data_IF_775386077429
#
_entry.id   IF_775386077429
#
_cell.length_a   1.000
_cell.length_b   1.000
_cell.length_c   1.000
_cell.angle_alpha   90.00
_cell.angle_beta   90.00
_cell.angle_gamma   90.00
#
_symmetry.space_group_name_H-M   'P 1'
#
loop_
_entity.id
_entity.type
_entity.pdbx_description
1 polymer ?
#
# COMPACT_ATOMS: atom_id res chain seq x y z
N UNK A 1 11.44 15.79 3.70
CA UNK A 1 10.82 14.58 3.43
C UNK A 1 11.30 13.86 2.82
N UNK A 2 12.06 12.27 3.23
CA UNK A 2 12.86 12.13 2.49
C UNK A 2 12.65 10.32 2.41
N UNK A 3 11.12 10.55 2.34
CA UNK A 3 10.94 8.96 2.57
C UNK A 3 10.92 7.89 0.98
N UNK A 4 12.72 7.43 0.74
CA UNK A 4 12.78 6.34 0.84
C UNK A 4 12.86 5.46 -0.68
N UNK A 5 13.85 5.87 -1.46
CA UNK A 5 14.23 5.34 -2.78
C UNK A 5 13.54 3.17 -2.86
N UNK A 6 14.25 3.36 -1.53
CA UNK A 6 13.67 1.90 -1.14
C UNK A 6 12.28 0.91 -1.33
N UNK A 7 11.50 1.79 -1.12
CA UNK A 7 9.75 1.91 -0.83
C UNK A 7 9.06 1.87 -1.92
N UNK A 8 9.58 2.61 -2.96
CA UNK A 8 9.11 2.07 -3.99
C UNK A 8 9.59 1.43 -5.58
N UNK A 9 10.60 0.48 -4.44
CA UNK A 9 11.18 -0.31 -5.55
C UNK A 9 10.32 -1.63 -5.01
N UNK A 10 9.91 -1.66 -3.25
CA UNK A 10 9.43 -3.12 -3.28
C UNK A 10 7.86 -3.44 -3.92
N UNK A 11 7.68 -4.34 -4.22
CA UNK A 11 6.00 -4.76 -4.42
C UNK A 11 5.28 -4.33 -3.38
N UNK A 12 3.38 -4.12 -3.86
CA UNK A 12 2.79 -3.76 -3.33
C UNK A 12 2.36 -4.79 -2.35
N UNK A 13 2.49 -6.13 -2.50
CA UNK A 13 2.30 -7.14 -1.34
C UNK A 13 3.51 -7.04 -0.17
N UNK A 14 4.83 -6.96 -0.61
CA UNK A 14 5.58 -6.54 0.44
C UNK A 14 5.11 -5.61 1.39
N UNK A 15 4.91 -4.60 0.97
CA UNK A 15 4.33 -3.28 1.74
C UNK A 15 2.99 -3.65 2.24
N UNK A 16 2.17 -4.28 1.81
CA UNK A 16 1.04 -4.85 2.49
C UNK A 16 0.96 -5.48 3.67
N UNK A 17 1.99 -6.47 3.52
CA UNK A 17 2.06 -7.50 4.73
C UNK A 17 3.27 -6.97 5.65
N UNK A 18 4.36 -5.81 5.22
CA UNK A 18 4.75 -5.02 6.59
C UNK A 18 3.68 -4.61 7.01
N UNK A 19 2.17 -3.90 6.89
CA UNK A 19 1.24 -3.10 7.45
C UNK A 19 0.47 -4.37 7.84
N UNK A 20 0.40 -5.67 8.16
CA UNK A 20 0.07 -6.75 8.34
C UNK A 20 -1.15 -6.78 8.18
N UNK A 21 -1.54 -6.34 6.71
CA UNK A 21 -2.59 -6.42 5.73
C UNK A 21 -3.05 -7.40 5.26
N UNK A 22 -4.47 -8.42 4.97
CA UNK A 22 -4.36 -8.99 3.97
C UNK A 22 -5.23 -8.11 2.71
N UNK A 23 -4.87 -8.86 1.92
CA UNK A 23 -5.90 -8.30 0.74
C UNK A 23 -6.66 -7.55 0.29
N UNK A 24 -7.54 -8.17 1.14
CA UNK A 24 -9.39 -8.19 1.63
C UNK A 24 -8.89 -6.43 2.23
N UNK A 25 -8.45 -6.80 3.13
CA UNK A 25 -8.18 -5.38 3.88
C UNK A 25 -7.42 -3.95 3.81
N UNK A 26 -7.01 -4.66 2.46
CA UNK A 26 -6.20 -3.12 1.86
C UNK A 26 -7.34 -2.88 1.08
N UNK A 27 -7.60 -3.70 0.15
CA UNK A 27 -9.22 -3.19 -0.72
C UNK A 27 -10.34 -2.40 -0.24
N UNK A 28 -10.51 -3.30 0.81
CA UNK A 28 -11.53 -2.47 1.82
C UNK A 28 -11.36 -0.82 2.29
N UNK A 29 -9.82 -0.56 2.57
CA UNK A 29 -9.03 0.58 3.02
C UNK A 29 -9.30 1.98 1.44
N UNK A 30 -9.23 0.62 0.38
CA UNK A 30 -9.12 1.35 -1.00
C UNK A 30 -9.86 1.84 -1.85
N UNK A 31 -11.29 0.73 -1.11
CA UNK A 31 -12.49 0.96 -2.04
C UNK A 31 -12.54 0.55 -3.29
N UNK A 32 -11.53 -0.52 -3.64
CA UNK A 32 -11.17 -1.18 -5.26
C UNK A 32 -11.88 -2.96 -4.44
N UNK A 33 -11.37 -3.35 -5.42
CA UNK A 33 -12.12 -5.25 -5.65
C UNK A 33 -10.65 -5.40 -4.78
N UNK A 34 -11.10 -6.45 -4.25
CA UNK A 34 -9.51 -7.59 -3.82
C UNK A 34 -9.19 -8.52 -4.95
N UNK A 35 -9.76 -8.13 -5.97
CA UNK A 35 -9.24 -9.37 -6.92
C UNK A 35 -8.20 -7.90 -8.30
N UNK A 36 -8.25 -7.13 -8.20
CA UNK A 36 -7.68 -6.00 -8.15
C UNK A 36 -6.29 -5.74 -7.51
N UNK A 37 -6.42 -5.87 -6.16
CA UNK A 37 -5.46 -5.54 -5.44
C UNK A 37 -4.50 -6.90 -5.40
N UNK A 38 -4.81 -8.23 -5.64
CA UNK A 38 -4.14 -9.49 -5.93
C UNK A 38 -3.59 -9.34 -7.22
N UNK A 39 -3.93 -8.50 -8.44
CA UNK A 39 -3.62 -8.37 -9.68
C UNK A 39 -2.38 -7.24 -9.42
N UNK A 40 -2.01 -5.96 -8.43
CA UNK A 40 -1.30 -5.61 -8.25
C UNK A 40 -0.37 -6.23 -7.24
N UNK A 41 -0.63 -6.80 -6.78
CA UNK A 41 0.34 -7.70 -5.32
C UNK A 41 1.93 -7.88 -6.20
N UNK A 42 1.84 -8.43 -7.30
CA UNK A 42 3.13 -8.60 -7.87
C UNK A 42 3.93 -7.41 -8.81
N UNK A 43 3.12 -6.44 -8.95
CA UNK A 43 3.44 -5.03 -9.41
C UNK A 43 4.50 -4.07 -8.27
N UNK A 44 5.33 -3.45 -8.78
CA UNK A 44 6.30 -2.33 -7.75
C UNK A 44 5.11 -1.55 -7.29
N UNK A 45 5.17 -0.89 -6.03
CA UNK A 45 4.90 0.23 -5.91
C UNK A 45 5.25 1.56 -6.74
N UNK A 46 6.35 1.83 -7.72
CA UNK A 46 6.87 2.59 -8.92
C UNK A 46 6.04 2.63 -9.93
N UNK A 47 5.63 1.15 -10.68
CA UNK A 47 5.22 1.22 -11.90
C UNK A 47 3.42 1.39 -11.73
N UNK A 48 2.61 1.26 -10.30
CA UNK A 48 1.34 2.11 -10.27
C UNK A 48 1.48 3.63 -10.90
N UNK A 49 0.38 3.31 -11.72
CA UNK A 49 -0.16 5.14 -12.17
C UNK A 49 -0.77 5.59 -10.89
N UNK A 50 -1.26 6.99 -11.22
CA UNK A 50 -1.91 7.96 -10.57
C UNK A 50 -3.05 8.06 -10.64
N UNK A 51 -4.27 8.02 -10.15
CA UNK A 51 -4.44 8.53 -8.52
C UNK A 51 -4.08 7.24 -7.66
N UNK A 52 -4.14 6.10 -8.39
CA UNK A 52 -4.37 5.24 -7.20
C UNK A 52 -3.13 5.07 -6.19
N UNK A 53 -1.96 5.03 -7.02
CA UNK A 53 -0.76 5.35 -6.33
C UNK A 53 -0.72 6.23 -4.96
N UNK A 54 -0.97 7.35 -5.37
CA UNK A 54 -1.77 8.15 -4.09
C UNK A 54 -1.79 7.75 -3.06
N UNK A 55 -3.24 7.50 -2.99
CA UNK A 55 -4.25 6.56 -1.93
C UNK A 55 -3.24 5.07 -1.60
N UNK A 56 -2.87 4.72 -2.21
CA UNK A 56 -2.14 3.76 -1.51
C UNK A 56 -0.61 4.09 -0.76
N UNK A 57 -0.20 4.71 -0.96
CA UNK A 57 0.61 5.59 -0.15
C UNK A 57 0.53 5.67 1.45
N UNK A 58 -0.62 6.39 1.89
CA UNK A 58 -0.68 6.68 3.27
C UNK A 58 -0.88 5.21 4.17
N UNK A 59 -1.58 4.27 2.94
CA UNK A 59 -2.12 2.78 3.93
C UNK A 59 -0.36 2.65 3.86
N UNK A 60 0.04 1.79 2.89
CA UNK A 60 1.14 1.71 2.87
C UNK A 60 2.49 1.59 3.92
N UNK A 61 2.21 3.03 3.86
CA UNK A 61 3.32 3.71 4.58
C UNK A 61 3.26 3.60 6.37
N UNK A 62 1.84 3.02 6.76
CA UNK A 62 1.34 2.82 7.67
C UNK A 62 0.98 4.08 8.61
N UNK A 63 0.87 5.30 7.88
CA UNK A 63 -0.08 6.84 8.66
C UNK A 63 -1.20 6.50 9.13
N UNK A 64 -1.94 6.00 9.34
CA UNK A 64 -3.08 5.54 9.57
C UNK A 64 -3.09 4.57 10.80
N UNK A 65 -2.07 4.07 11.31
CA UNK A 65 -1.69 4.10 13.14
C UNK A 65 -0.97 4.73 13.57
N UNK A 66 -0.13 5.89 12.98
CA UNK A 66 0.11 6.94 13.98
C UNK A 66 -1.11 7.63 14.47
N UNK A 67 -2.18 7.04 14.72
CA UNK A 67 -3.73 7.75 15.69
C UNK A 67 -3.95 7.04 16.46
N UNK A 68 -2.97 5.76 17.30
CA UNK A 68 -3.21 5.01 18.64
C UNK A 68 -2.45 5.79 19.41
N UNK A 69 -2.92 6.46 20.43
CA UNK A 69 -1.83 7.00 21.22
C UNK A 69 -1.33 5.94 22.11
N UNK A 70 -0.32 6.51 22.92
CA UNK A 70 0.65 5.61 23.78
C UNK A 70 0.28 5.35 25.13
#
# INVERSE_FOLDING_TARGET
MFFNWGFMKKTVKELRKNQYLTAKEFADKLHIDTIDVLNMDERRLKDIEEPLKSEMIPILRGDYMDRLPN
#
